data_IF_544946670037
#
_entry.id   IF_544946670037
#
_cell.length_a   1.000
_cell.length_b   1.000
_cell.length_c   1.000
_cell.angle_alpha   90.00
_cell.angle_beta   90.00
_cell.angle_gamma   90.00
#
_symmetry.space_group_name_H-M   'P 1'
#
loop_
_entity.id
_entity.type
_entity.pdbx_description
1 polymer ?
#
# COMPACT_ATOMS: atom_id res chain seq x y z
N UNK A 1 -18.20 17.99 24.19
CA UNK A 1 -18.15 17.99 23.02
C UNK A 1 -16.35 17.71 22.13
N UNK A 2 -16.69 16.99 21.57
CA UNK A 2 -15.02 16.43 20.63
C UNK A 2 -14.64 17.26 20.26
N UNK A 3 -13.23 17.37 21.00
CA UNK A 3 -12.51 18.36 19.93
C UNK A 3 -12.00 19.24 18.59
N UNK A 4 -12.69 20.20 17.95
CA UNK A 4 -12.58 20.16 16.85
C UNK A 4 -11.14 20.18 15.87
N UNK A 5 -10.15 19.82 16.85
CA UNK A 5 -8.78 18.94 16.64
C UNK A 5 -8.34 17.69 15.83
N UNK A 6 -9.38 17.25 16.83
CA UNK A 6 -9.80 15.60 16.79
C UNK A 6 -10.29 14.90 15.92
N UNK A 7 -11.28 15.46 15.39
CA UNK A 7 -12.22 15.55 13.96
C UNK A 7 -11.57 15.86 12.86
N UNK A 8 -10.80 16.84 12.77
CA UNK A 8 -9.99 17.03 12.03
C UNK A 8 -8.99 16.22 11.07
N UNK A 9 -8.52 15.60 12.43
CA UNK A 9 -7.45 15.11 12.21
C UNK A 9 -7.68 13.64 11.90
N UNK A 10 -9.21 12.42 12.25
CA UNK A 10 -9.72 11.63 12.04
C UNK A 10 -10.01 12.13 10.48
N UNK A 11 -10.65 12.85 10.31
CA UNK A 11 -10.92 13.44 8.40
C UNK A 11 -10.13 13.14 7.68
N UNK A 12 -8.92 13.69 7.88
CA UNK A 12 -7.56 14.41 7.03
C UNK A 12 -6.76 12.88 7.25
N UNK A 13 -6.59 11.73 8.58
CA UNK A 13 -6.16 10.44 8.30
C UNK A 13 -6.75 9.62 7.29
N UNK A 14 -8.62 9.40 7.28
CA UNK A 14 -9.28 8.71 6.51
C UNK A 14 -9.21 8.59 5.08
N UNK A 15 -9.18 10.42 4.73
CA UNK A 15 -9.35 10.45 3.04
C UNK A 15 -7.72 10.27 2.63
N UNK A 16 -7.24 10.47 3.36
CA UNK A 16 -5.51 9.51 3.07
C UNK A 16 -5.24 8.50 2.97
N UNK A 17 -6.22 7.54 3.50
CA UNK A 17 -5.99 6.18 3.46
C UNK A 17 -7.01 5.75 2.59
N UNK A 18 -8.06 6.77 2.33
CA UNK A 18 -9.00 6.27 0.99
C UNK A 18 -8.39 6.27 -0.22
N UNK A 19 -7.40 7.84 -0.56
CA UNK A 19 -6.53 7.57 -1.59
C UNK A 19 -5.52 6.87 -1.44
N UNK A 20 -4.86 6.04 -0.81
CA UNK A 20 -4.06 4.74 -0.17
C UNK A 20 -4.66 3.51 -1.24
N UNK A 21 -5.37 3.45 -1.06
CA UNK A 21 -6.53 2.24 -1.28
C UNK A 21 -6.43 2.44 -2.60
N UNK A 22 -7.58 3.35 -3.04
CA UNK A 22 -7.49 4.22 -4.30
C UNK A 22 -6.52 4.03 -5.15
N UNK A 23 -5.35 4.01 -5.24
CA UNK A 23 -4.12 4.41 -5.75
C UNK A 23 -3.96 2.71 -5.92
N UNK A 24 -3.72 1.80 -4.81
CA UNK A 24 -3.48 1.04 -4.78
C UNK A 24 -4.45 -0.26 -5.47
N UNK A 25 -5.82 0.05 -5.78
CA UNK A 25 -6.83 -0.32 -6.48
C UNK A 25 -6.47 -0.51 -7.79
N UNK A 26 -5.87 0.71 -8.33
CA UNK A 26 -5.74 1.01 -9.48
C UNK A 26 -5.09 0.71 -10.31
N UNK A 27 -3.86 0.39 -9.45
CA UNK A 27 -2.59 -0.18 -10.35
C UNK A 27 -3.04 -1.73 -10.31
N UNK A 28 -3.40 -1.94 -9.07
CA UNK A 28 -3.39 -3.79 -9.05
C UNK A 28 -4.61 -3.81 -10.68
N UNK A 29 -6.06 -3.64 -10.69
CA UNK A 29 -6.85 -3.76 -11.71
C UNK A 29 -6.30 -3.18 -12.80
N UNK A 30 -5.81 -1.81 -13.37
CA UNK A 30 -5.82 -1.66 -14.43
C UNK A 30 -4.36 -1.21 -14.68
N UNK A 31 -3.48 -0.85 -14.09
CA UNK A 31 -2.28 -0.80 -14.50
C UNK A 31 -1.30 -1.63 -15.35
N UNK A 32 -1.61 -2.84 -14.01
CA UNK A 32 -0.76 -4.23 -14.60
C UNK A 32 -0.94 -4.57 -15.21
N UNK A 33 -2.07 -5.12 -15.46
CA UNK A 33 -2.62 -5.60 -16.82
C UNK A 33 -2.76 -5.14 -17.76
N UNK A 34 -2.58 -3.79 -17.62
CA UNK A 34 -2.03 -3.10 -18.86
C UNK A 34 -0.76 -3.43 -19.66
N UNK A 35 0.18 -3.71 -19.01
CA UNK A 35 1.83 -3.69 -19.05
C UNK A 35 1.68 -4.94 -20.36
N UNK A 36 0.73 -6.08 -19.97
CA UNK A 36 0.80 -7.32 -21.10
C UNK A 36 0.42 -7.13 -22.53
N UNK A 37 -0.01 -5.82 -22.71
CA UNK A 37 -0.87 -5.40 -24.14
C UNK A 37 0.38 -4.67 -24.98
N UNK A 38 1.79 -4.57 -24.01
CA UNK A 38 3.43 -3.73 -24.61
C UNK A 38 3.46 -4.59 -25.88
N UNK A 39 3.65 -4.34 -26.87
CA UNK A 39 4.36 -5.13 -28.04
C UNK A 39 5.61 -5.76 -27.90
N UNK A 40 6.91 -4.74 -26.98
CA UNK A 40 8.35 -5.48 -26.20
C UNK A 40 8.23 -5.77 -24.70
N UNK A 41 9.28 -6.56 -24.62
CA UNK A 41 9.23 -6.59 -23.17
C UNK A 41 10.45 -5.65 -22.42
N UNK A 42 10.95 -4.44 -23.06
CA UNK A 42 11.81 -3.82 -22.62
C UNK A 42 11.05 -2.64 -22.42
N UNK A 43 10.09 -2.26 -23.34
CA UNK A 43 9.22 -0.75 -23.19
C UNK A 43 8.25 -1.73 -21.47
N UNK A 44 7.67 -2.80 -21.29
CA UNK A 44 7.14 -3.10 -19.99
C UNK A 44 8.13 -2.68 -19.05
N UNK A 45 8.96 -2.95 -19.11
CA UNK A 45 10.35 -3.37 -17.96
C UNK A 45 10.56 -1.44 -17.74
N UNK A 46 10.67 -0.79 -18.76
CA UNK A 46 10.66 0.83 -18.52
C UNK A 46 9.72 1.48 -18.11
N UNK A 47 8.38 1.39 -18.30
CA UNK A 47 6.75 1.53 -18.03
C UNK A 47 6.60 1.42 -16.58
N UNK A 48 7.55 -0.37 -16.10
CA UNK A 48 6.97 -0.85 -14.78
C UNK A 48 8.39 0.13 -13.81
N UNK A 49 9.51 -0.28 -14.24
CA UNK A 49 10.68 0.85 -13.64
C UNK A 49 10.05 2.31 -13.28
N UNK A 50 9.33 2.26 -14.20
CA UNK A 50 8.84 4.25 -13.93
C UNK A 50 7.82 4.42 -13.29
N UNK A 51 7.02 3.64 -13.79
CA UNK A 51 5.58 3.47 -12.56
C UNK A 51 5.87 3.28 -10.78
N UNK A 52 6.25 2.34 -10.64
CA UNK A 52 6.88 1.82 -9.18
C UNK A 52 7.46 3.03 -8.78
N UNK A 53 8.90 3.71 -9.33
CA UNK A 53 9.78 4.96 -8.71
C UNK A 53 8.50 5.79 -8.00
N UNK A 54 8.22 6.06 -9.28
CA UNK A 54 6.66 7.25 -9.26
C UNK A 54 5.99 6.45 -8.39
N UNK A 55 4.97 6.02 -8.31
CA UNK A 55 4.23 5.32 -7.82
C UNK A 55 5.04 5.04 -6.00
N UNK A 56 5.72 4.52 -5.31
CA UNK A 56 5.84 4.60 -4.00
C UNK A 56 6.93 5.75 -3.49
N UNK A 57 6.51 6.90 -4.03
CA UNK A 57 7.28 8.14 -3.16
C UNK A 57 5.51 8.40 -3.23
N UNK A 58 4.44 8.60 -4.30
CA UNK A 58 3.29 9.31 -3.50
C UNK A 58 2.56 8.53 -2.59
N UNK A 59 3.12 6.89 -2.93
CA UNK A 59 2.15 6.32 -1.77
C UNK A 59 2.49 6.43 0.16
N UNK A 60 3.84 6.65 -0.51
CA UNK A 60 5.24 6.78 0.97
C UNK A 60 4.41 8.35 1.60
N UNK A 61 4.77 9.26 0.60
CA UNK A 61 3.94 10.29 1.79
C UNK A 61 2.20 10.41 1.80
N UNK A 62 1.61 9.71 1.14
CA UNK A 62 0.12 9.11 1.98
C UNK A 62 0.05 8.93 2.98
N UNK A 63 1.22 7.54 2.98
CA UNK A 63 0.87 6.94 4.21
C UNK A 63 1.35 7.67 5.26
N UNK A 64 2.93 8.19 5.63
CA UNK A 64 3.30 9.14 6.41
C UNK A 64 2.10 9.85 6.71
N UNK A 65 1.58 10.65 5.69
CA UNK A 65 0.67 11.66 6.36
C UNK A 65 -0.55 11.17 6.85
N UNK A 66 -1.19 10.01 6.75
CA UNK A 66 -2.39 9.22 7.25
C UNK A 66 -1.97 8.76 8.66
N UNK A 67 -0.51 8.18 8.70
CA UNK A 67 0.15 7.74 10.53
C UNK A 67 0.18 8.65 11.36
N UNK A 68 1.08 10.15 10.71
CA UNK A 68 1.08 11.09 12.10
C UNK A 68 -0.21 11.92 11.91
N UNK A 69 -1.34 11.82 11.38
CA UNK A 69 -2.89 12.14 11.40
C UNK A 69 -3.47 11.60 12.18
N UNK A 70 -3.03 10.25 12.59
CA UNK A 70 -4.18 9.30 13.05
C UNK A 70 -3.27 9.39 14.56
N UNK A 71 -2.07 9.27 14.52
CA UNK A 71 -1.09 9.06 15.89
C UNK A 71 -1.46 10.04 16.07
N UNK A 72 -1.53 11.44 15.89
CA UNK A 72 -1.74 12.47 16.83
C UNK A 72 -3.23 12.46 17.07
N UNK A 73 -4.27 12.30 16.76
CA UNK A 73 -5.45 12.29 16.90
C UNK A 73 -5.21 10.93 18.05
N UNK A 74 -4.70 10.18 18.26
CA UNK A 74 -4.54 8.94 19.37
C UNK A 74 -4.19 9.81 20.36
N UNK A 75 -3.39 10.66 20.41
CA UNK A 75 -2.19 11.46 21.26
C UNK A 75 -3.00 12.19 22.05
N UNK A 76 -3.65 13.22 21.30
CA UNK A 76 -4.70 14.40 21.56
C UNK A 76 -6.29 13.47 22.58
N UNK A 77 -6.16 12.58 22.32
CA UNK A 77 -7.65 11.85 22.50
C UNK A 77 -7.34 11.93 24.44
N UNK A 78 -8.36 12.28 25.24
CA UNK A 78 -8.56 12.34 26.78
C UNK A 78 -8.43 10.78 27.43
N UNK A 79 -7.80 10.64 28.24
CA UNK A 79 -7.44 9.14 28.44
C UNK A 79 -8.51 8.82 29.04
N UNK A 80 -9.43 9.09 29.15
CA UNK A 80 -11.57 8.75 29.62
C UNK A 80 -11.56 7.49 28.43
N UNK A 81 -11.71 7.93 27.56
CA UNK A 81 -12.23 7.13 25.76
C UNK A 81 -11.36 6.93 25.08
N UNK A 82 -10.13 5.98 25.58
CA UNK A 82 -9.13 5.17 24.55
C UNK A 82 -9.70 4.58 23.79
N UNK A 83 -10.00 4.96 22.45
CA UNK A 83 -10.82 4.41 21.52
C UNK A 83 -9.81 3.23 20.70
N UNK A 84 -9.90 2.06 21.25
CA UNK A 84 -8.74 0.74 20.74
C UNK A 84 -8.87 1.00 19.04
N UNK A 85 -10.09 1.03 18.31
CA UNK A 85 -10.15 1.10 16.74
C UNK A 85 -8.73 2.35 16.72
N UNK A 86 -8.42 3.17 16.86
CA UNK A 86 -7.84 4.00 16.43
C UNK A 86 -6.50 3.76 16.56
N UNK A 87 -6.17 3.02 17.34
CA UNK A 87 -4.69 1.91 17.67
C UNK A 87 -4.89 0.74 16.62
N UNK A 88 -5.87 0.13 16.37
CA UNK A 88 -5.74 -0.85 15.35
C UNK A 88 -5.87 0.07 14.01
N UNK A 89 -6.18 1.20 13.22
CA UNK A 89 -6.08 1.85 12.38
C UNK A 89 -5.13 2.15 11.97
N UNK A 90 -4.34 2.67 13.03
CA UNK A 90 -2.80 3.10 12.61
C UNK A 90 -2.10 1.84 12.82
N UNK A 91 -2.24 0.95 13.32
CA UNK A 91 -1.66 -0.33 13.34
C UNK A 91 -1.38 -1.35 12.41
N UNK A 92 -3.09 -1.02 11.28
CA UNK A 92 -3.14 -1.83 10.30
C UNK A 92 -2.64 -0.61 8.89
N UNK A 93 -2.82 0.60 9.43
CA UNK A 93 -2.25 1.32 8.03
C UNK A 93 -0.47 1.40 8.31
N UNK A 94 0.24 0.92 9.22
CA UNK A 94 1.89 0.29 9.36
C UNK A 94 1.81 -0.49 9.06
N UNK A 95 1.15 -2.02 9.36
CA UNK A 95 1.18 -2.97 8.32
C UNK A 95 0.48 -3.27 7.10
N UNK A 96 -0.32 -2.28 6.09
CA UNK A 96 -0.48 -1.90 5.26
C UNK A 96 0.76 -2.10 4.05
N UNK A 97 1.77 -0.90 4.58
CA UNK A 97 3.10 -0.47 4.67
C UNK A 97 4.34 -1.43 4.33
N UNK A 98 4.98 -1.35 5.63
CA UNK A 98 6.28 -2.25 6.32
C UNK A 98 5.82 -3.24 6.74
N UNK A 99 4.30 -3.62 6.91
CA UNK A 99 4.42 -5.30 7.71
C UNK A 99 3.53 -6.36 6.20
N UNK A 100 3.10 -5.83 5.23
CA UNK A 100 3.12 -6.83 3.79
C UNK A 100 4.10 -6.91 3.21
N UNK A 101 5.04 -5.98 3.07
CA UNK A 101 6.32 -6.02 2.99
C UNK A 101 7.11 -7.02 3.73
N UNK A 102 7.24 -7.17 4.94
CA UNK A 102 7.86 -7.98 5.54
C UNK A 102 7.27 -9.37 5.81
N UNK A 103 5.70 -9.25 6.00
CA UNK A 103 4.87 -10.90 6.12
C UNK A 103 5.33 -11.36 4.78
N UNK A 104 5.24 -10.85 3.43
CA UNK A 104 5.62 -11.24 2.46
C UNK A 104 6.81 -12.08 2.51
N UNK A 105 8.17 -11.24 2.84
CA UNK A 105 9.37 -11.42 3.25
C UNK A 105 9.65 -12.75 3.86
N UNK A 106 8.98 -12.99 4.98
CA UNK A 106 8.56 -14.11 6.18
C UNK A 106 8.29 -15.13 5.41
N UNK A 107 7.22 -15.09 4.69
CA UNK A 107 6.72 -16.21 4.13
C UNK A 107 7.76 -17.12 3.16
N UNK A 108 8.25 -15.97 1.69
CA UNK A 108 8.58 -16.48 1.25
C UNK A 108 9.99 -17.27 1.80
N UNK A 109 11.04 -16.81 3.12
CA UNK A 109 11.89 -17.74 3.89
C UNK A 109 11.68 -18.76 4.37
N UNK A 110 10.25 -19.03 4.49
CA UNK A 110 9.61 -20.31 5.31
C UNK A 110 9.04 -21.23 4.14
N UNK A 111 8.48 -21.23 2.89
CA UNK A 111 8.50 -21.50 1.85
C UNK A 111 9.74 -22.11 0.82
N UNK A 112 11.01 -21.80 1.71
CA UNK A 112 12.11 -22.36 1.24
C UNK A 112 12.55 -22.06 -0.09
N UNK A 113 12.48 -20.39 -0.42
CA UNK A 113 13.34 -19.76 -1.14
C UNK A 113 12.81 -19.68 -2.62
N UNK A 114 11.42 -20.72 -3.14
CA UNK A 114 10.86 -20.66 -4.87
C UNK A 114 10.16 -19.81 -5.14
N UNK A 115 9.41 -18.83 -4.00
CA UNK A 115 8.98 -17.47 -4.40
C UNK A 115 9.73 -16.21 -4.71
N UNK A 116 10.59 -15.95 -5.42
CA UNK A 116 11.48 -15.26 -5.91
C UNK A 116 10.27 -14.11 -6.15
N UNK A 117 9.72 -13.14 -5.28
CA UNK A 117 9.38 -11.97 -6.02
C UNK A 117 10.14 -11.33 -7.00
N UNK A 118 10.02 -11.46 -8.06
CA UNK A 118 10.89 -11.02 -9.37
C UNK A 118 10.49 -9.67 -8.86
N UNK A 119 11.30 -9.00 -8.39
CA UNK A 119 11.49 -7.73 -7.92
C UNK A 119 11.68 -6.84 -9.37
N UNK A 120 11.44 -5.88 -9.44
CA UNK A 120 12.03 -5.02 -9.84
C UNK A 120 13.54 -4.85 -10.38
N UNK A 121 14.67 -5.17 -9.17
CA UNK A 121 15.71 -5.20 -9.65
C UNK A 121 16.30 -6.43 -10.43
N UNK A 122 15.62 -8.00 -10.38
CA UNK A 122 15.67 -8.80 -11.18
C UNK A 122 15.04 -8.85 -12.83
N UNK A 123 14.75 -7.65 -12.98
CA UNK A 123 14.86 -7.07 -14.06
C UNK A 123 15.69 -6.36 -14.77
N UNK A 124 17.25 -5.96 -13.93
CA UNK A 124 18.18 -5.21 -14.47
C UNK A 124 19.25 -6.13 -14.74
N UNK A 125 18.86 -6.15 -16.01
CA UNK A 125 20.10 -6.98 -17.19
C UNK A 125 21.04 -5.73 -17.97
N UNK A 126 22.55 -6.49 -17.77
CA UNK A 126 23.10 -5.24 -18.51
C UNK A 126 22.88 -5.10 -19.85
N UNK A 127 22.29 -6.01 -20.48
CA UNK A 127 22.06 -6.07 -21.64
C UNK A 127 20.08 -5.62 -22.30
N UNK A 128 19.58 -5.56 -22.96
CA UNK A 128 18.39 -4.76 -23.03
C UNK A 128 17.93 -6.17 -24.15
N UNK A 129 18.79 -6.45 -24.72
CA UNK A 129 18.04 -8.15 -25.60
C UNK A 129 18.35 -9.19 -24.66
N UNK A 130 18.94 -9.29 -23.10
CA UNK A 130 18.79 -10.45 -22.89
C UNK A 130 17.19 -10.57 -21.80
N UNK A 131 16.40 -9.82 -21.64
CA UNK A 131 15.55 -9.36 -21.38
C UNK A 131 14.25 -10.61 -21.60
N UNK A 132 13.74 -11.16 -20.82
CA UNK A 132 12.56 -12.22 -21.24
C UNK A 132 11.50 -11.94 -20.91
N UNK A 133 10.53 -11.68 -21.73
CA UNK A 133 9.15 -11.58 -21.41
C UNK A 133 8.21 -12.37 -20.01
N UNK A 134 8.57 -13.59 -19.80
CA UNK A 134 8.33 -14.26 -19.16
C UNK A 134 9.18 -13.78 -17.73
N UNK A 135 10.29 -12.98 -17.52
CA UNK A 135 10.61 -12.07 -16.18
C UNK A 135 10.20 -11.11 -15.69
N UNK A 136 9.26 -10.37 -16.97
CA UNK A 136 8.72 -9.35 -16.82
C UNK A 136 7.42 -9.39 -16.46
N UNK A 137 6.88 -10.77 -17.01
CA UNK A 137 5.46 -11.38 -16.30
C UNK A 137 5.49 -11.44 -15.07
N UNK A 138 6.60 -12.26 -14.79
CA UNK A 138 6.48 -12.87 -13.26
C UNK A 138 6.59 -11.75 -12.29
N UNK A 139 7.48 -10.61 -12.55
CA UNK A 139 7.57 -9.35 -11.96
C UNK A 139 6.77 -8.20 -11.10
N UNK A 140 5.51 -8.33 -13.05
CA UNK A 140 4.34 -7.72 -12.91
C UNK A 140 3.30 -8.06 -12.18
N UNK A 141 3.38 -9.70 -11.86
CA UNK A 141 1.88 -10.68 -11.28
C UNK A 141 2.55 -10.58 -9.90
N UNK A 142 4.16 -10.77 -9.25
CA UNK A 142 4.75 -10.16 -8.18
C UNK A 142 3.99 -9.46 -7.72
N UNK A 143 4.35 -7.89 -7.96
CA UNK A 143 3.76 -6.87 -7.69
C UNK A 143 2.01 -6.35 -7.29
N UNK A 144 1.70 -7.07 -8.63
CA UNK A 144 -0.11 -7.11 -8.08
C UNK A 144 -0.38 -7.91 -6.95
N UNK A 145 0.11 -8.97 -6.90
CA UNK A 145 -0.44 -9.76 -5.72
C UNK A 145 0.28 -8.95 -4.79
N UNK A 146 1.26 -8.09 -4.31
CA UNK A 146 1.97 -7.26 -3.09
C UNK A 146 0.71 -6.19 -3.50
N UNK A 147 0.44 -5.60 -4.36
CA UNK A 147 -0.03 -4.58 -4.36
C UNK A 147 -1.60 -4.71 -3.80
N UNK A 148 -2.30 -5.82 -4.39
CA UNK A 148 -3.15 -6.17 -4.19
C UNK A 148 -3.95 -6.54 -2.61
N UNK A 149 -2.54 -7.29 -2.02
CA UNK A 149 -2.85 -7.50 -0.25
C UNK A 149 -2.75 -5.87 0.31
N UNK A 150 -1.72 -5.25 0.05
CA UNK A 150 -1.77 -3.69 0.41
C UNK A 150 -3.20 -2.49 0.36
N UNK A 151 -3.31 -3.25 -0.90
CA UNK A 151 -5.28 -2.29 -0.97
C UNK A 151 -6.06 -3.12 -0.03
N UNK A 152 -6.27 -4.50 0.09
CA UNK A 152 -7.08 -5.34 0.97
C UNK A 152 -6.73 -4.81 2.61
N UNK A 153 -5.60 -4.90 3.13
CA UNK A 153 -4.99 -4.51 4.23
C UNK A 153 -5.61 -2.73 4.38
N UNK A 154 -4.81 -2.23 3.51
CA UNK A 154 -5.45 -1.22 3.76
C UNK A 154 -6.73 -0.10 3.17
N UNK A 155 -7.67 -1.40 2.76
CA UNK A 155 -9.33 -0.78 2.47
C UNK A 155 -9.75 -1.45 4.00
N UNK A 156 -9.73 -2.54 4.63
CA UNK A 156 -9.88 -3.11 6.10
C UNK A 156 -9.77 -1.65 6.56
N UNK A 157 -8.34 -1.02 7.12
CA UNK A 157 -8.38 0.34 7.76
C UNK A 157 -8.70 1.44 7.69
N UNK A 158 -9.21 1.27 6.32
CA UNK A 158 -9.63 2.62 5.76
C UNK A 158 -11.38 2.91 6.22
N UNK A 159 -12.17 1.11 6.11
CA UNK A 159 -13.08 0.88 6.79
C UNK A 159 -13.45 1.31 7.70
N UNK A 160 -12.33 0.52 8.70
CA UNK A 160 -12.56 0.68 10.34
C UNK A 160 -12.41 2.38 10.36
N UNK A 161 -11.68 2.96 10.31
CA UNK A 161 -11.42 4.63 10.08
C UNK A 161 -12.90 5.57 9.76
N UNK A 162 -13.82 4.74 8.84
CA UNK A 162 -15.01 5.13 8.70
C UNK A 162 -15.72 5.13 9.18
N UNK A 163 -15.82 3.97 9.65
CA UNK A 163 -16.80 3.23 11.13
C UNK A 163 -16.45 4.59 12.21
N UNK A 164 -15.49 4.39 12.96
CA UNK A 164 -14.77 4.90 13.57
C UNK A 164 -15.05 5.98 13.49
N UNK A 165 -15.48 6.99 12.37
CA UNK A 165 -15.99 8.82 12.64
C UNK A 165 -16.82 8.59 12.77
N UNK A 166 -17.83 7.30 12.27
CA UNK A 166 -19.29 7.82 12.21
C UNK A 166 -20.07 7.21 13.61
N UNK A 167 -19.32 5.96 14.35
CA UNK A 167 -19.38 5.28 15.62
C UNK A 167 -19.11 6.31 16.86
N UNK A 168 -18.61 7.17 16.57
CA UNK A 168 -18.13 8.34 17.72
C UNK A 168 -19.02 9.87 17.62
N UNK A 169 -19.76 9.70 16.51
CA UNK A 169 -20.99 10.41 15.86
C UNK A 169 -22.42 9.64 16.44
N UNK A 170 -22.54 9.75 17.39
CA UNK A 170 -24.14 9.88 17.97
C UNK A 170 -23.73 9.74 19.60
#
# INVERSE_FOLDING_TARGET
MPSPTVALCKFVGTISLGLLTGVSASLTSLTLPSLFNLPSAVNARDALTYLSTRTRTVTTYLRNTALISLFAAYALSPRSSRHPYLFYTSLLALASGSGVDFALAAQDKRAGGSRSHASIADLNVETPEDLNGEQVRQAVEGMRYTEGMRAAVSGLAFAMGVVGIWGDGA
#
